data_IF_493155089263
#
_entry.id   IF_493155089263
#
_cell.length_a   1.000
_cell.length_b   1.000
_cell.length_c   1.000
_cell.angle_alpha   90.00
_cell.angle_beta   90.00
_cell.angle_gamma   90.00
#
_symmetry.space_group_name_H-M   'P 1'
#
loop_
_entity.id
_entity.type
_entity.pdbx_description
1 polymer ?
#
# COMPACT_ATOMS: atom_id res chain seq x y z
N UNK A 1 65.47 8.90 21.97
CA UNK A 1 64.39 8.81 23.10
C UNK A 1 63.34 8.17 22.07
N UNK A 2 62.65 7.31 23.32
CA UNK A 2 62.06 6.29 22.60
C UNK A 2 61.50 5.74 21.87
N UNK A 3 60.90 4.76 20.79
CA UNK A 3 59.56 4.57 20.12
C UNK A 3 58.39 3.48 20.89
N UNK A 4 57.21 4.48 21.34
CA UNK A 4 56.13 3.79 22.25
C UNK A 4 55.15 3.11 21.15
N UNK A 5 55.04 1.50 20.79
CA UNK A 5 54.37 1.00 19.85
C UNK A 5 53.13 1.18 20.51
N UNK A 6 52.09 1.41 19.36
CA UNK A 6 50.55 1.06 19.63
C UNK A 6 50.36 -0.38 19.09
N UNK A 7 50.56 -1.09 20.74
CA UNK A 7 49.74 -2.50 20.10
C UNK A 7 48.16 -2.24 20.20
N UNK A 8 47.46 -2.74 18.87
CA UNK A 8 46.23 -3.43 19.10
C UNK A 8 45.32 -4.23 20.82
N UNK A 9 44.69 -3.51 21.49
CA UNK A 9 43.96 -4.24 22.61
C UNK A 9 42.92 -4.50 21.89
N UNK A 10 42.70 -6.15 23.04
CA UNK A 10 41.30 -6.69 23.12
C UNK A 10 40.69 -7.62 21.81
N UNK A 11 41.39 -8.57 21.63
CA UNK A 11 41.00 -9.95 21.11
C UNK A 11 40.19 -10.26 22.66
N UNK A 12 38.32 -10.16 22.21
CA UNK A 12 37.17 -10.29 22.95
C UNK A 12 37.22 -11.79 22.74
N UNK A 13 37.37 -12.88 23.79
CA UNK A 13 37.51 -14.08 24.04
C UNK A 13 36.02 -14.34 24.18
N UNK A 14 35.61 -14.99 23.47
CA UNK A 14 33.68 -15.18 23.24
C UNK A 14 34.26 -16.32 24.06
N UNK A 15 33.34 -16.32 25.38
CA UNK A 15 33.16 -17.42 26.38
C UNK A 15 32.58 -18.53 25.51
N UNK A 16 32.96 -19.69 26.18
CA UNK A 16 32.97 -21.42 25.81
C UNK A 16 31.07 -21.27 26.25
N UNK A 17 30.50 -20.78 27.19
CA UNK A 17 28.94 -20.67 26.78
C UNK A 17 28.11 -20.06 26.30
N UNK A 18 28.74 -18.97 25.07
CA UNK A 18 28.42 -18.24 24.60
C UNK A 18 28.68 -18.91 22.73
N UNK A 19 29.53 -19.91 22.87
CA UNK A 19 29.67 -20.49 21.46
C UNK A 19 28.76 -21.76 21.83
N UNK A 20 28.35 -22.35 23.18
CA UNK A 20 27.45 -23.13 23.20
C UNK A 20 26.17 -23.09 22.98
N UNK A 21 25.39 -21.48 23.22
CA UNK A 21 24.58 -21.09 23.21
C UNK A 21 23.91 -21.19 21.52
N UNK A 22 24.97 -20.48 20.66
CA UNK A 22 24.83 -20.39 19.76
C UNK A 22 25.18 -21.53 19.23
N UNK A 23 25.58 -22.69 18.89
CA UNK A 23 25.33 -24.12 18.40
C UNK A 23 24.14 -24.71 18.70
N UNK A 24 23.70 -24.82 19.94
CA UNK A 24 22.60 -24.63 20.22
C UNK A 24 21.24 -24.47 18.97
N UNK A 25 21.24 -23.24 19.18
CA UNK A 25 20.84 -21.83 18.70
C UNK A 25 20.85 -22.29 16.83
N UNK A 26 21.96 -22.83 16.33
CA UNK A 26 21.98 -22.91 15.25
C UNK A 26 21.78 -24.37 15.08
N UNK A 27 21.39 -25.21 15.69
CA UNK A 27 20.66 -26.60 15.53
C UNK A 27 19.29 -26.76 15.60
N UNK A 28 18.36 -25.76 16.48
CA UNK A 28 17.28 -25.76 16.31
C UNK A 28 16.71 -24.55 15.39
N UNK A 29 17.64 -23.91 14.72
CA UNK A 29 16.95 -23.09 13.47
C UNK A 29 16.94 -24.16 12.25
N UNK A 30 18.64 -25.28 12.12
CA UNK A 30 18.64 -25.85 10.93
C UNK A 30 17.14 -26.95 11.18
N UNK A 31 16.52 -27.69 12.25
CA UNK A 31 15.27 -28.34 12.37
C UNK A 31 14.08 -27.80 12.21
N UNK A 32 13.82 -26.50 12.71
CA UNK A 32 12.88 -25.43 12.16
C UNK A 32 12.75 -25.33 10.56
N UNK A 33 14.15 -25.23 9.79
CA UNK A 33 14.35 -25.52 8.49
C UNK A 33 13.50 -26.46 7.72
N UNK A 34 13.86 -27.72 8.30
CA UNK A 34 13.68 -28.84 8.12
C UNK A 34 12.66 -29.36 7.72
N UNK A 35 11.99 -29.19 8.72
CA UNK A 35 10.34 -29.42 9.44
C UNK A 35 9.72 -28.42 8.35
N UNK A 36 9.88 -27.65 8.21
CA UNK A 36 9.08 -26.77 7.13
C UNK A 36 9.30 -27.03 5.98
N UNK A 37 10.02 -27.36 5.12
CA UNK A 37 10.95 -27.83 3.96
C UNK A 37 9.32 -29.40 3.79
N UNK A 38 9.87 -30.05 4.44
CA UNK A 38 9.28 -30.61 4.58
C UNK A 38 7.13 -30.79 4.24
N UNK A 39 7.03 -29.82 5.01
CA UNK A 39 5.75 -29.25 5.06
C UNK A 39 5.29 -28.53 3.66
N UNK A 40 6.26 -27.87 3.35
CA UNK A 40 6.26 -27.51 2.13
C UNK A 40 6.03 -28.21 0.66
N UNK A 41 6.49 -29.29 0.94
CA UNK A 41 6.74 -30.58 0.16
C UNK A 41 4.87 -31.25 0.06
N UNK A 42 4.70 -31.52 1.42
CA UNK A 42 3.63 -32.05 1.66
C UNK A 42 1.99 -31.17 0.77
N UNK A 43 2.44 -30.36 1.19
CA UNK A 43 1.21 -29.04 0.47
C UNK A 43 1.88 -29.23 -1.41
N UNK A 44 3.02 -28.89 -1.28
CA UNK A 44 2.46 -29.11 -2.97
C UNK A 44 2.46 -30.60 -3.38
N UNK A 45 2.47 -31.62 -3.11
CA UNK A 45 2.16 -32.94 -3.25
C UNK A 45 0.78 -32.53 -3.76
N UNK A 46 0.31 -32.18 -2.49
CA UNK A 46 -1.34 -32.09 -2.17
C UNK A 46 -1.88 -31.45 -3.68
N UNK A 47 -1.73 -30.41 -3.69
CA UNK A 47 -1.92 -29.48 -4.57
C UNK A 47 -1.73 -30.17 -5.99
N UNK A 48 -1.01 -30.61 -6.42
CA UNK A 48 -0.32 -31.27 -7.57
C UNK A 48 -1.50 -32.06 -8.30
N UNK A 49 -1.87 -33.26 -7.17
CA UNK A 49 -3.00 -33.93 -6.90
C UNK A 49 -3.96 -33.58 -7.36
N UNK A 50 -4.41 -32.74 -6.57
CA UNK A 50 -5.62 -32.07 -7.01
C UNK A 50 -5.56 -31.38 -8.13
N UNK A 51 -4.66 -30.62 -8.83
CA UNK A 51 -4.48 -30.00 -10.50
C UNK A 51 -5.01 -31.31 -11.27
N UNK A 52 -4.20 -32.20 -10.99
CA UNK A 52 -4.22 -33.71 -12.04
C UNK A 52 -5.47 -34.49 -12.00
N UNK A 53 -5.94 -34.29 -11.19
CA UNK A 53 -7.72 -34.83 -10.83
C UNK A 53 -8.57 -34.83 -12.12
N UNK A 54 -8.71 -34.86 -12.87
CA UNK A 54 -9.91 -34.62 -14.22
C UNK A 54 -11.37 -34.68 -13.72
N UNK A 55 -11.27 -36.05 -13.20
CA UNK A 55 -12.91 -35.87 -12.47
C UNK A 55 -13.06 -35.78 -11.04
N UNK A 56 -14.18 -35.11 -10.45
CA UNK A 56 -15.54 -35.00 -9.62
C UNK A 56 -15.20 -34.35 -8.75
N UNK A 57 -14.03 -33.14 -9.11
CA UNK A 57 -13.93 -31.86 -8.21
C UNK A 57 -14.29 -30.30 -9.32
N UNK A 58 -14.75 -29.70 -8.57
CA UNK A 58 -15.62 -28.98 -8.94
C UNK A 58 -14.42 -27.47 -9.08
N UNK A 59 -14.36 -26.75 -9.63
CA UNK A 59 -13.48 -25.45 -10.02
C UNK A 59 -13.33 -24.78 -9.15
N UNK A 60 -14.24 -24.31 -7.99
CA UNK A 60 -14.79 -23.67 -7.09
C UNK A 60 -13.85 -24.21 -5.99
N UNK A 61 -14.24 -25.58 -5.76
CA UNK A 61 -13.62 -26.30 -4.82
C UNK A 61 -11.95 -26.71 -4.86
N UNK A 62 -11.92 -26.96 -6.02
CA UNK A 62 -10.09 -26.61 -6.22
C UNK A 62 -9.66 -25.37 -5.97
N UNK A 63 -10.02 -24.19 -6.65
CA UNK A 63 -9.80 -22.91 -6.29
C UNK A 63 -9.67 -22.07 -4.56
N UNK A 64 -10.75 -22.82 -3.95
CA UNK A 64 -10.72 -22.58 -2.56
C UNK A 64 -9.51 -23.50 -1.68
N UNK A 65 -9.22 -24.37 -1.64
CA UNK A 65 -8.63 -25.69 -1.04
C UNK A 65 -6.85 -24.65 -1.86
N UNK A 66 -6.81 -24.34 -3.24
CA UNK A 66 -5.36 -23.31 -3.26
C UNK A 66 -5.22 -22.50 -2.50
N UNK A 67 -6.58 -21.51 -2.47
CA UNK A 67 -6.45 -20.18 -1.37
C UNK A 67 -6.01 -20.40 -0.15
N UNK A 68 -6.71 -21.96 0.47
CA UNK A 68 -6.25 -22.15 2.24
C UNK A 68 -4.68 -22.68 2.16
N UNK A 69 -3.99 -23.57 0.78
CA UNK A 69 -2.63 -23.59 1.04
C UNK A 69 -1.58 -22.47 0.74
N UNK A 70 -1.92 -21.40 0.38
CA UNK A 70 -1.45 -19.98 0.26
C UNK A 70 -1.75 -19.35 1.14
N UNK A 71 -2.88 -19.20 1.70
CA UNK A 71 -2.78 -18.90 3.06
C UNK A 71 -1.61 -19.72 4.29
N UNK A 72 -1.94 -20.79 4.12
CA UNK A 72 -1.23 -21.44 5.28
C UNK A 72 0.68 -21.61 4.92
N UNK A 73 0.99 -21.39 3.67
CA UNK A 73 2.48 -21.37 2.93
C UNK A 73 2.79 -20.05 3.16
N UNK A 74 2.15 -18.54 3.50
CA UNK A 74 2.61 -17.44 3.57
C UNK A 74 2.12 -16.30 4.55
N UNK A 75 1.42 -17.20 5.60
CA UNK A 75 0.93 -16.74 6.87
C UNK A 75 1.95 -15.95 7.73
N UNK A 76 3.16 -17.03 7.70
CA UNK A 76 4.30 -16.87 8.50
C UNK A 76 5.33 -15.68 8.15
N UNK A 77 5.00 -15.51 6.49
CA UNK A 77 6.67 -14.58 5.68
C UNK A 77 6.13 -13.56 5.49
N UNK A 78 7.23 -12.83 5.19
CA UNK A 78 7.20 -11.31 4.49
C UNK A 78 6.96 -11.43 3.49
N UNK A 79 6.25 -10.93 2.10
CA UNK A 79 6.02 -10.93 1.07
C UNK A 79 6.47 -9.59 0.61
N UNK A 80 7.03 -9.48 -0.77
CA UNK A 80 6.83 -8.18 -1.57
C UNK A 80 5.75 -7.80 -2.49
N UNK A 81 5.01 -6.72 -2.76
CA UNK A 81 4.10 -6.45 -3.73
C UNK A 81 3.76 -7.36 -5.11
N UNK A 82 5.48 -7.41 -5.47
CA UNK A 82 6.01 -7.73 -6.84
C UNK A 82 5.28 -10.14 -6.66
N UNK A 83 6.13 -10.21 -5.28
CA UNK A 83 5.42 -12.02 -5.29
C UNK A 83 4.23 -11.81 -4.62
N UNK A 84 3.22 -11.11 -4.15
CA UNK A 84 1.65 -11.25 -4.05
C UNK A 84 1.68 -11.35 -5.69
N UNK A 85 1.76 -9.99 -6.75
CA UNK A 85 1.40 -10.06 -8.19
C UNK A 85 1.49 -11.58 -8.40
N UNK A 86 2.78 -12.21 -8.67
CA UNK A 86 3.19 -13.13 -9.29
C UNK A 86 2.06 -14.01 -8.80
N UNK A 87 1.87 -14.26 -7.52
CA UNK A 87 1.15 -15.38 -7.03
C UNK A 87 -0.57 -15.32 -7.70
N UNK A 88 -0.93 -14.38 -7.61
CA UNK A 88 -2.19 -13.86 -8.25
C UNK A 88 -2.26 -14.42 -10.00
N UNK A 89 -0.96 -14.04 -10.71
CA UNK A 89 -1.48 -13.98 -11.97
C UNK A 89 -0.72 -15.89 -12.01
N UNK A 90 -0.35 -16.46 -11.99
CA UNK A 90 -0.07 -17.73 -11.40
C UNK A 90 -1.69 -18.59 -11.02
N UNK A 91 -2.21 -18.55 -10.07
CA UNK A 91 -3.83 -18.25 -9.96
C UNK A 91 -4.83 -18.36 -10.62
N UNK A 92 -4.80 -16.95 -11.20
CA UNK A 92 -5.23 -16.91 -12.40
C UNK A 92 -5.17 -17.58 -13.50
N UNK A 93 -4.06 -17.88 -13.93
CA UNK A 93 -3.68 -19.08 -15.37
C UNK A 93 -4.36 -20.33 -15.04
N UNK A 94 -4.74 -20.62 -13.63
CA UNK A 94 -5.29 -21.58 -13.01
C UNK A 94 -6.49 -22.13 -13.05
N UNK A 95 -7.10 -20.88 -12.84
CA UNK A 95 -8.77 -20.61 -11.91
C UNK A 95 -9.13 -19.57 -12.49
N UNK A 96 -9.07 -18.86 -13.58
CA UNK A 96 -9.02 -17.67 -14.26
C UNK A 96 -9.83 -16.88 -13.13
N UNK A 97 -11.10 -16.27 -13.49
CA UNK A 97 -11.49 -14.97 -12.47
C UNK A 97 -12.72 -15.82 -11.73
N UNK A 98 -12.41 -16.96 -11.38
CA UNK A 98 -13.42 -17.97 -10.67
C UNK A 98 -14.13 -16.96 -9.21
N UNK A 99 -14.94 -16.85 -9.90
CA UNK A 99 -15.71 -15.92 -8.56
C UNK A 99 -16.11 -17.08 -7.06
N UNK A 100 -15.63 -16.33 -5.93
CA UNK A 100 -16.61 -16.85 -4.90
C UNK A 100 -17.69 -16.86 -4.32
N UNK A 101 -18.33 -15.51 -4.83
CA UNK A 101 -19.93 -14.88 -4.44
C UNK A 101 -19.76 -14.29 -6.29
N UNK A 102 -21.30 -13.72 -6.59
CA UNK A 102 -21.69 -12.40 -7.20
C UNK A 102 -21.52 -11.19 -6.75
N UNK A 103 -20.75 -11.29 -5.46
CA UNK A 103 -20.65 -9.32 -5.00
C UNK A 103 -19.49 -9.30 -4.87
N UNK A 104 -18.49 -9.98 -4.19
CA UNK A 104 -17.22 -10.11 -3.53
C UNK A 104 -15.84 -10.46 -4.54
N UNK A 105 -15.79 -10.35 -5.70
CA UNK A 105 -15.38 -10.67 -6.29
C UNK A 105 -14.42 -11.87 -6.42
N UNK A 106 -13.46 -11.92 -7.26
CA UNK A 106 -13.13 -13.53 -7.13
C UNK A 106 -11.76 -13.69 -6.48
N UNK A 107 -11.30 -15.11 -6.25
CA UNK A 107 -10.68 -16.04 -5.37
C UNK A 107 -9.30 -14.94 -5.46
N UNK A 108 -9.08 -14.10 -6.67
CA UNK A 108 -7.70 -13.58 -6.55
C UNK A 108 -7.64 -12.42 -5.72
N UNK A 109 -8.80 -11.63 -5.78
CA UNK A 109 -9.10 -10.50 -4.47
C UNK A 109 -9.28 -10.99 -3.28
N UNK A 110 -10.04 -12.33 -2.62
CA UNK A 110 -9.68 -13.30 -0.99
C UNK A 110 -8.32 -13.03 -0.91
N UNK A 111 -7.27 -13.71 -2.10
CA UNK A 111 -6.28 -13.67 -1.64
C UNK A 111 -5.10 -12.79 -1.54
N UNK A 112 -5.69 -11.60 -2.67
CA UNK A 112 -4.52 -9.91 -2.13
C UNK A 112 -5.33 -9.76 -0.58
N UNK A 113 -6.24 -9.72 -0.12
CA UNK A 113 -7.15 -9.10 1.02
C UNK A 113 -6.25 -9.96 2.20
N UNK A 114 -6.34 -11.25 1.62
CA UNK A 114 -5.63 -12.39 3.03
C UNK A 114 -4.14 -12.19 2.94
N UNK A 115 -3.38 -11.91 1.79
CA UNK A 115 -1.85 -11.56 1.90
C UNK A 115 -1.76 -10.26 2.87
N UNK A 116 -2.92 -9.30 2.65
CA UNK A 116 -2.13 -7.97 2.72
C UNK A 116 -1.16 -7.27 3.49
N UNK A 117 -1.76 -8.19 5.17
CA UNK A 117 -0.93 -7.74 6.03
C UNK A 117 0.67 -8.17 6.05
N UNK A 118 0.82 -8.92 5.01
CA UNK A 118 2.06 -9.70 4.83
C UNK A 118 3.07 -8.67 3.89
N UNK A 119 2.17 -8.25 3.20
CA UNK A 119 2.92 -7.26 2.09
C UNK A 119 4.06 -6.54 2.71
N UNK A 120 4.86 -6.02 2.67
CA UNK A 120 6.04 -5.01 3.51
C UNK A 120 6.69 -3.50 2.66
N UNK A 121 6.34 -4.06 1.40
CA UNK A 121 6.79 -2.67 0.30
C UNK A 121 5.31 -2.23 -0.36
N UNK A 122 4.34 -1.79 0.40
CA UNK A 122 2.96 -1.05 0.22
C UNK A 122 3.22 -0.25 -0.75
N UNK A 123 4.18 0.85 -0.76
CA UNK A 123 4.59 1.50 -1.73
C UNK A 123 4.83 1.60 -3.19
N UNK A 124 4.72 -0.47 -3.38
CA UNK A 124 4.29 -0.92 -4.94
C UNK A 124 3.33 -1.51 -4.73
N UNK A 125 2.30 -1.55 -4.48
CA UNK A 125 1.19 -2.38 -4.23
C UNK A 125 0.69 -1.81 -5.47
N UNK A 126 0.51 -1.02 -6.15
CA UNK A 126 -0.02 -0.70 -7.61
C UNK A 126 -0.22 -1.66 -8.55
N UNK A 127 1.53 -2.80 -8.46
CA UNK A 127 1.78 -3.55 -9.18
C UNK A 127 0.89 -4.89 -9.07
N UNK A 128 0.43 -4.97 -7.74
CA UNK A 128 -1.04 -6.21 -7.39
C UNK A 128 -2.24 -5.67 -8.25
N UNK A 129 -2.41 -4.20 -8.25
CA UNK A 129 -3.82 -3.65 -8.62
C UNK A 129 -3.57 -4.47 -10.21
N UNK A 130 -2.42 -3.43 -11.09
CA UNK A 130 -2.21 -4.14 -12.13
C UNK A 130 -2.67 -5.11 -12.96
N UNK A 131 -2.66 -6.31 -11.80
CA UNK A 131 -2.63 -7.98 -12.37
C UNK A 131 -3.88 -8.35 -11.75
N UNK A 132 -5.12 -7.80 -11.58
CA UNK A 132 -6.14 -7.62 -10.82
C UNK A 132 -7.17 -7.28 -12.29
N UNK A 133 -8.45 -7.91 -12.46
CA UNK A 133 -9.37 -6.98 -13.29
C UNK A 133 -10.33 -5.89 -12.41
N UNK A 134 -10.90 -5.00 -12.71
CA UNK A 134 -11.25 -3.93 -12.89
C UNK A 134 -12.09 -4.06 -11.83
N UNK A 135 -12.88 -5.27 -11.53
CA UNK A 135 -13.54 -6.04 -10.85
C UNK A 135 -12.98 -5.83 -9.15
N UNK A 136 -12.15 -6.72 -9.62
CA UNK A 136 -11.44 -7.24 -8.12
C UNK A 136 -10.58 -6.10 -7.53
N UNK A 137 -10.13 -5.43 -8.26
CA UNK A 137 -9.77 -3.76 -7.67
C UNK A 137 -10.74 -3.49 -6.88
N UNK A 138 -11.88 -2.96 -7.03
CA UNK A 138 -13.03 -2.66 -6.78
C UNK A 138 -13.33 -3.51 -4.92
N UNK A 139 -13.13 -4.82 -5.07
CA UNK A 139 -13.38 -6.08 -3.92
C UNK A 139 -12.39 -5.38 -3.12
N UNK A 140 -11.15 -5.51 -3.94
CA UNK A 140 -10.10 -5.15 -3.22
C UNK A 140 -10.13 -4.01 -1.97
N UNK A 141 -10.25 -2.25 -3.06
CA UNK A 141 -10.35 -1.21 -2.41
C UNK A 141 -11.56 -1.15 -1.13
N UNK A 142 -12.80 -1.87 -1.75
CA UNK A 142 -13.98 -2.48 -0.66
C UNK A 142 -13.13 -2.71 0.64
N UNK A 143 -12.43 -3.87 0.64
CA UNK A 143 -11.96 -4.43 1.89
C UNK A 143 -11.09 -4.16 2.45
N UNK A 144 -9.92 -3.57 1.55
CA UNK A 144 -8.81 -3.46 2.51
C UNK A 144 -8.76 -1.65 2.83
N UNK A 145 -9.52 -0.86 1.77
CA UNK A 145 -10.04 0.84 2.48
C UNK A 145 -8.78 1.40 1.54
N UNK A 146 -9.04 2.89 0.91
CA UNK A 146 -8.46 3.15 -0.14
C UNK A 146 -7.01 4.23 0.50
N UNK A 147 -7.15 4.48 2.16
CA UNK A 147 -5.55 4.72 2.87
C UNK A 147 -4.68 4.00 2.90
N UNK A 148 -5.17 2.79 3.04
CA UNK A 148 -3.89 0.92 3.19
C UNK A 148 -3.45 1.10 2.28
N UNK A 149 -3.42 1.70 0.53
CA UNK A 149 -3.15 1.13 -1.12
C UNK A 149 -2.48 2.38 -1.42
N UNK A 150 -3.29 3.75 -1.46
CA UNK A 150 -3.09 4.96 -2.21
C UNK A 150 -1.71 5.08 -1.64
N UNK A 151 -1.06 5.82 -2.80
CA UNK A 151 0.66 6.29 -3.02
C UNK A 151 0.46 7.41 -3.12
N UNK A 152 0.46 8.17 -2.56
CA UNK A 152 0.76 9.82 -2.67
C UNK A 152 1.91 10.57 -3.29
N UNK A 153 3.24 9.77 -3.10
CA UNK A 153 4.17 9.03 -3.84
C UNK A 153 4.24 8.92 -5.74
N UNK A 154 3.09 7.93 -5.60
CA UNK A 154 3.00 7.64 -7.16
C UNK A 154 1.27 8.06 -7.47
N UNK A 155 1.11 9.23 -7.57
CA UNK A 155 -0.90 9.18 -7.26
C UNK A 155 -0.88 9.48 -9.13
N UNK A 156 -0.40 9.04 -10.16
CA UNK A 156 -0.63 8.71 -11.33
C UNK A 156 -2.25 7.37 -11.40
N UNK A 157 -3.36 8.07 -11.58
CA UNK A 157 -4.60 6.90 -11.39
C UNK A 157 -5.53 7.35 -12.00
N UNK A 158 -6.52 6.62 -12.25
CA UNK A 158 -8.09 6.58 -12.77
C UNK A 158 -8.41 6.52 -11.69
N UNK A 159 -9.60 7.43 -10.99
CA UNK A 159 -10.69 6.56 -9.69
C UNK A 159 -12.02 7.34 -9.96
N UNK A 160 -13.02 6.89 -9.53
CA UNK A 160 -14.52 7.12 -8.86
C UNK A 160 -14.41 7.17 -7.56
N UNK A 161 -14.63 8.19 -7.24
CA UNK A 161 -14.35 7.76 -5.78
C UNK A 161 -16.03 8.56 -5.06
N UNK A 162 -16.96 7.55 -3.90
CA UNK A 162 -18.24 7.51 -3.15
C UNK A 162 -17.77 8.89 -2.75
N UNK A 163 -17.99 10.17 -2.51
CA UNK A 163 -17.46 11.46 -1.01
C UNK A 163 -18.62 10.91 0.03
N UNK A 164 -19.30 10.25 0.05
CA UNK A 164 -19.84 9.55 1.25
C UNK A 164 -18.96 8.69 2.39
N UNK A 165 -17.92 8.22 1.85
CA UNK A 165 -17.08 7.73 2.24
C UNK A 165 -15.54 8.31 3.41
N UNK A 166 -15.61 8.30 4.15
CA UNK A 166 -14.21 9.43 4.70
C UNK A 166 -13.36 8.72 3.79
N UNK A 167 -12.97 7.94 3.94
CA UNK A 167 -11.69 7.65 3.25
C UNK A 167 -11.13 7.81 1.72
N UNK A 168 -12.15 7.84 1.20
CA UNK A 168 -12.12 8.23 -0.37
C UNK A 168 -12.44 9.72 -0.76
N UNK A 169 -12.62 10.42 0.30
CA UNK A 169 -13.09 12.02 0.58
C UNK A 169 -11.37 12.39 0.82
N UNK A 170 -10.87 11.89 1.53
CA UNK A 170 -8.97 11.91 2.09
C UNK A 170 -8.14 11.75 0.94
N UNK A 171 -8.41 10.92 0.03
CA UNK A 171 -7.94 10.62 -0.97
C UNK A 171 -8.04 11.29 -2.45
N UNK A 172 -9.70 12.23 -2.42
CA UNK A 172 -10.11 13.39 -3.20
C UNK A 172 -9.38 14.48 -2.73
N UNK A 173 -9.08 14.73 -1.23
CA UNK A 173 -8.48 15.97 -1.18
C UNK A 173 -7.05 16.03 -1.48
N UNK A 174 -6.37 14.64 -1.45
CA UNK A 174 -4.94 14.26 -1.57
C UNK A 174 -4.52 14.68 -2.68
N UNK A 175 -5.60 14.32 -3.89
CA UNK A 175 -5.68 14.52 -5.42
C UNK A 175 -6.11 16.13 -5.71
N UNK A 176 -6.65 16.58 -4.90
CA UNK A 176 -6.97 17.55 -5.07
C UNK A 176 -5.86 19.06 -4.77
N UNK A 177 -5.32 18.57 -3.30
CA UNK A 177 -4.47 19.86 -3.27
C UNK A 177 -2.94 19.26 -4.30
N UNK A 178 -2.81 18.12 -4.19
CA UNK A 178 -1.95 17.65 -5.84
C UNK A 178 -1.78 18.44 -6.96
N UNK A 179 -2.89 18.90 -7.42
CA UNK A 179 -3.28 19.21 -8.43
C UNK A 179 -3.42 20.77 -8.16
N UNK A 180 -3.58 21.75 -7.64
CA UNK A 180 -3.26 23.00 -7.26
C UNK A 180 -1.92 23.31 -6.71
N UNK A 181 -1.34 22.56 -6.36
CA UNK A 181 0.26 22.92 -5.69
C UNK A 181 1.27 22.45 -6.93
N UNK A 182 1.08 21.26 -7.72
CA UNK A 182 1.91 20.65 -8.52
C UNK A 182 1.59 21.36 -10.23
N UNK A 183 3.07 21.89 -10.20
CA UNK A 183 2.47 22.73 -12.14
C UNK A 183 1.64 21.84 -12.62
N UNK A 184 1.15 22.31 -14.22
CA UNK A 184 0.98 21.59 -15.16
C UNK A 184 -0.63 21.23 -15.14
N UNK A 185 -0.92 20.64 -16.39
CA UNK A 185 -1.94 19.84 -16.52
C UNK A 185 -2.28 18.44 -15.55
N UNK A 186 -2.58 18.53 -14.62
CA UNK A 186 -2.47 17.65 -13.50
C UNK A 186 -4.22 16.85 -13.56
N UNK A 187 -5.53 17.31 -13.06
CA UNK A 187 -5.76 16.95 -13.04
C UNK A 187 -6.85 16.59 -14.17
N UNK A 188 -7.19 15.84 -14.88
CA UNK A 188 -7.85 15.62 -15.88
C UNK A 188 -9.56 14.54 -16.32
N UNK A 189 -10.03 15.19 -16.79
CA UNK A 189 -11.69 14.13 -17.06
C UNK A 189 -12.09 14.39 -15.44
N UNK A 190 -11.72 15.08 -14.78
CA UNK A 190 -12.66 15.61 -13.85
C UNK A 190 -14.12 15.36 -14.12
N UNK A 191 -15.34 14.87 -13.49
CA UNK A 191 -16.35 15.06 -13.52
C UNK A 191 -17.28 14.56 -11.82
N UNK A 192 -18.12 15.75 -11.47
CA UNK A 192 -18.95 15.04 -10.10
C UNK A 192 -20.01 15.16 -10.77
N UNK A 193 -20.73 14.03 -9.67
CA UNK A 193 -22.12 14.05 -10.09
C UNK A 193 -22.73 13.64 -8.20
N UNK A 194 -23.95 14.15 -8.23
CA UNK A 194 -24.71 13.26 -6.83
C UNK A 194 -25.20 11.93 -6.63
N UNK A 195 -25.71 11.79 -7.74
CA UNK A 195 -25.71 10.31 -8.12
C UNK A 195 -25.42 9.22 -9.21
N UNK A 196 -24.87 7.87 -8.80
CA UNK A 196 -24.18 7.00 -10.10
C UNK A 196 -25.16 7.44 -11.31
N UNK A 197 -26.43 7.18 -11.05
CA UNK A 197 -27.91 7.03 -12.16
C UNK A 197 -28.01 8.62 -12.76
N UNK A 198 -27.35 9.35 -11.91
CA UNK A 198 -27.77 10.68 -13.13
C UNK A 198 -26.52 11.18 -13.23
N UNK A 199 -26.69 11.94 -14.40
CA UNK A 199 -25.87 12.48 -15.61
C UNK A 199 -24.56 13.41 -14.59
N UNK A 200 -23.59 13.67 -14.66
CA UNK A 200 -22.78 14.51 -14.59
C UNK A 200 -22.85 15.70 -14.69
N UNK A 201 -22.74 16.97 -13.71
CA UNK A 201 -22.53 18.35 -13.69
C UNK A 201 -21.94 18.91 -14.84
N UNK A 202 -22.94 19.16 -15.88
CA UNK A 202 -22.20 19.65 -17.19
C UNK A 202 -21.19 20.90 -16.61
N UNK A 203 -19.68 21.06 -17.27
CA UNK A 203 -18.64 21.95 -16.97
C UNK A 203 -18.45 22.08 -16.04
N UNK A 204 -18.83 21.16 -14.70
CA UNK A 204 -18.10 21.12 -13.78
C UNK A 204 -16.54 21.10 -13.23
N UNK A 205 -16.26 22.01 -12.81
CA UNK A 205 -14.66 22.08 -12.28
C UNK A 205 -14.31 21.65 -10.79
N UNK A 206 -13.74 21.58 -10.19
CA UNK A 206 -13.31 21.76 -8.81
C UNK A 206 -12.49 23.34 -8.73
N UNK A 207 -13.51 23.74 -7.13
CA UNK A 207 -13.03 24.70 -7.07
C UNK A 207 -12.87 25.42 -5.95
N UNK A 208 -12.15 26.74 -5.56
CA UNK A 208 -11.77 26.49 -4.43
C UNK A 208 -12.21 26.20 -3.10
N UNK A 209 -12.98 25.98 -3.15
CA UNK A 209 -13.71 25.58 -1.38
C UNK A 209 -13.86 24.09 -1.12
N UNK A 210 -12.94 23.33 -2.14
CA UNK A 210 -12.90 21.82 -2.20
C UNK A 210 -11.30 21.65 -1.53
N UNK A 211 -10.40 23.07 -0.98
CA UNK A 211 -9.49 22.67 -0.62
C UNK A 211 -9.44 22.77 0.97
N UNK A 212 -10.93 22.97 1.27
CA UNK A 212 -11.16 23.29 2.84
C UNK A 212 -11.79 22.14 3.40
N UNK A 213 -12.88 21.74 4.77
CA UNK A 213 -13.68 20.85 5.68
C UNK A 213 -15.00 20.88 4.85
N UNK A 214 -15.13 22.71 5.01
CA UNK A 214 -16.62 22.78 4.72
C UNK A 214 -16.77 22.83 3.62
N UNK A 215 -16.17 23.43 2.19
CA UNK A 215 -16.49 22.90 1.02
C UNK A 215 -16.24 21.82 0.33
N UNK A 216 -15.51 20.77 0.65
CA UNK A 216 -15.32 19.31 0.37
C UNK A 216 -16.68 18.45 0.10
N UNK A 217 -17.10 18.18 -0.69
CA UNK A 217 -18.35 17.58 -0.61
C UNK A 217 -19.03 16.16 0.62
N UNK A 218 -19.80 16.23 1.57
CA UNK A 218 -19.99 14.98 2.10
C UNK A 218 -20.68 13.69 1.73
N UNK A 219 -20.95 13.87 0.19
CA UNK A 219 -21.92 13.22 -0.67
C UNK A 219 -21.51 13.32 -2.21
N UNK A 220 -22.22 12.75 -3.16
CA UNK A 220 -21.75 12.54 -4.82
C UNK A 220 -20.87 11.65 -5.17
N UNK A 221 -20.00 11.24 -6.28
CA UNK A 221 -19.36 10.66 -6.86
C UNK A 221 -18.62 11.40 -7.69
N UNK A 222 -17.14 11.45 -7.54
CA UNK A 222 -16.58 12.39 -8.14
C UNK A 222 -14.92 11.25 -8.75
N UNK A 223 -15.18 11.41 -9.83
CA UNK A 223 -14.05 11.00 -10.83
C UNK A 223 -13.15 11.73 -11.48
N UNK A 224 -11.97 11.45 -11.66
CA UNK A 224 -10.81 12.16 -12.29
C UNK A 224 -10.09 10.91 -12.66
N UNK A 225 -8.86 11.60 -13.97
CA UNK A 225 -7.41 10.93 -13.79
C UNK A 225 -6.54 11.74 -13.64
N UNK A 226 -5.83 11.46 -12.60
CA UNK A 226 -4.59 12.42 -12.17
C UNK A 226 -3.33 12.26 -12.74
N UNK A 227 -2.19 12.56 -13.37
CA UNK A 227 -1.50 12.14 -14.12
C UNK A 227 0.07 13.51 -13.29
N UNK A 228 1.14 12.72 -13.30
CA UNK A 228 2.11 13.89 -12.38
C UNK A 228 3.58 13.12 -12.98
N UNK A 229 4.41 14.17 -12.96
CA UNK A 229 5.73 13.94 -13.57
C UNK A 229 6.43 14.17 -15.23
N UNK A 230 7.37 13.72 -15.47
CA UNK A 230 7.82 14.27 -17.04
C UNK A 230 7.59 12.87 -18.00
N UNK A 231 7.47 13.50 -19.23
CA UNK A 231 7.49 12.76 -20.09
C UNK A 231 7.07 12.81 -21.42
N UNK A 232 7.39 12.72 -22.64
CA UNK A 232 6.28 13.08 -23.72
C UNK A 232 5.08 13.20 -23.62
N UNK A 233 4.52 13.92 -23.81
CA UNK A 233 2.92 14.40 -23.77
C UNK A 233 2.11 14.69 -22.50
N UNK A 234 3.44 14.88 -20.89
CA UNK A 234 3.09 15.45 -20.20
C UNK A 234 2.64 17.05 -19.50
N UNK A 235 2.17 17.99 -20.51
CA UNK A 235 1.72 19.21 -20.00
C UNK A 235 2.37 19.88 -19.24
N UNK A 236 3.71 19.98 -19.33
CA UNK A 236 4.41 20.73 -17.67
C UNK A 236 4.11 20.42 -16.72
N UNK A 237 3.70 18.98 -16.36
CA UNK A 237 3.59 18.54 -14.72
C UNK A 237 5.47 18.19 -14.51
N UNK A 238 5.12 18.63 -13.24
CA UNK A 238 6.26 18.40 -12.21
C UNK A 238 5.79 18.11 -11.20
N UNK A 239 6.34 16.90 -10.14
CA UNK A 239 6.44 16.34 -8.96
C UNK A 239 6.50 17.56 -7.85
N UNK A 240 5.62 18.04 -6.87
CA UNK A 240 6.52 18.55 -5.71
C UNK A 240 6.57 17.23 -4.60
N UNK A 241 7.68 16.78 -4.33
CA UNK A 241 7.96 15.67 -3.85
C UNK A 241 7.77 15.61 -2.27
N UNK A 242 7.80 17.27 -1.77
CA UNK A 242 7.72 17.48 -0.54
C UNK A 242 6.39 17.81 0.17
N UNK A 243 5.56 17.64 -0.85
CA UNK A 243 3.59 17.97 -0.46
C UNK A 243 3.71 16.42 -0.59
N UNK A 244 4.15 15.87 -1.89
CA UNK A 244 3.73 14.32 -1.50
C UNK A 244 4.44 13.48 -0.16
N UNK A 245 5.52 13.18 0.26
CA UNK A 245 6.15 12.70 1.34
C UNK A 245 4.93 13.60 2.78
N UNK A 246 4.66 14.95 2.67
CA UNK A 246 4.29 15.24 3.63
C UNK A 246 2.61 14.54 3.77
N UNK A 247 2.06 14.61 2.66
CA UNK A 247 0.52 13.15 2.30
C UNK A 247 0.93 12.00 2.73
N UNK A 248 1.77 11.07 2.50
CA UNK A 248 2.32 9.70 3.44
C UNK A 248 1.77 9.52 4.64
N UNK A 249 1.58 10.61 5.43
CA UNK A 249 0.98 10.93 7.27
C UNK A 249 -0.36 10.44 6.96
N UNK A 250 -1.45 10.52 5.72
CA UNK A 250 -2.64 10.50 5.90
C UNK A 250 -3.02 8.79 5.14
N UNK A 251 -1.86 8.05 4.62
CA UNK A 251 -1.99 6.91 4.67
C UNK A 251 -0.98 5.86 5.23
N UNK A 252 -1.20 4.52 4.87
CA UNK A 252 -0.38 3.92 5.29
C UNK A 252 1.07 3.64 4.90
N UNK A 253 1.10 4.27 3.47
CA UNK A 253 2.57 4.31 2.49
C UNK A 253 3.17 5.04 4.01
N UNK A 254 4.86 4.34 4.19
CA UNK A 254 5.26 4.97 4.89
C UNK A 254 6.51 5.65 3.90
N UNK A 255 6.95 7.13 4.23
CA UNK A 255 8.04 7.94 3.51
C UNK A 255 9.03 7.61 3.51
N UNK A 256 9.56 6.62 4.49
CA UNK A 256 10.73 6.37 4.66
C UNK A 256 11.19 5.17 4.48
N UNK A 257 9.99 4.03 3.63
CA UNK A 257 10.47 3.15 2.98
C UNK A 257 10.30 3.62 1.49
N UNK A 258 10.28 4.97 0.67
CA UNK A 258 10.60 4.96 -0.87
C UNK A 258 12.22 5.37 -0.85
N UNK A 259 13.24 4.74 -0.70
CA UNK A 259 14.14 4.78 -0.60
C UNK A 259 14.38 4.90 -2.57
N UNK A 260 15.25 5.84 -2.88
CA UNK A 260 15.74 5.91 -4.31
C UNK A 260 17.03 5.04 -4.28
N UNK A 261 17.33 4.54 -5.40
CA UNK A 261 18.20 3.76 -6.07
C UNK A 261 19.35 4.20 -5.89
N UNK A 262 19.57 5.68 -6.28
CA UNK A 262 20.95 6.68 -6.34
C UNK A 262 21.30 8.11 -5.12
N UNK A 263 19.71 7.49 -3.91
CA UNK A 263 19.80 7.97 -3.30
C UNK A 263 19.91 7.56 -1.72
N UNK A 264 21.12 7.43 -1.13
CA UNK A 264 21.02 7.49 0.18
C UNK A 264 21.07 9.42 0.57
N UNK A 265 19.84 9.39 1.03
CA UNK A 265 19.23 10.50 1.44
C UNK A 265 20.38 11.33 2.33
N UNK A 266 20.68 12.40 1.27
CA UNK A 266 21.36 13.46 2.36
C UNK A 266 21.43 14.17 3.55
N UNK A 267 21.98 13.68 4.30
CA UNK A 267 20.99 14.34 6.06
C UNK A 267 20.23 15.35 6.15
N UNK A 268 20.48 16.56 5.35
CA UNK A 268 19.96 17.62 5.34
C UNK A 268 18.26 17.75 4.42
N UNK A 269 17.95 16.01 3.89
CA UNK A 269 16.80 15.72 3.14
C UNK A 269 15.19 14.71 4.25
N UNK A 270 16.27 14.23 5.03
CA UNK A 270 15.98 12.98 6.04
C UNK A 270 15.19 14.02 7.39
N UNK A 271 15.58 15.29 7.35
CA UNK A 271 14.51 16.26 8.71
C UNK A 271 13.72 17.10 7.68
N UNK A 272 13.42 17.11 6.30
CA UNK A 272 12.55 18.52 6.35
C UNK A 272 11.02 18.16 6.01
N UNK A 273 10.85 16.62 5.81
CA UNK A 273 9.19 16.46 6.15
C UNK A 273 8.83 16.55 8.01
N UNK A 274 9.79 16.00 8.47
CA UNK A 274 9.02 16.51 9.89
C UNK A 274 8.72 18.21 10.47
N UNK A 275 9.84 18.92 9.22
CA UNK A 275 9.50 20.50 9.50
C UNK A 275 8.26 20.62 8.41
N UNK A 276 8.31 19.98 7.72
CA UNK A 276 6.71 20.32 6.51
C UNK A 276 5.43 20.28 7.20
N UNK A 277 5.26 18.59 7.71
CA UNK A 277 4.41 18.27 8.68
C UNK A 277 4.30 19.34 10.04
N UNK A 278 5.07 20.14 10.98
CA UNK A 278 5.11 20.94 11.44
C UNK A 278 4.55 22.12 11.38
N UNK A 279 4.95 23.00 10.15
CA UNK A 279 5.06 23.82 9.45
C UNK A 279 3.59 23.91 9.08
N UNK A 280 3.09 22.88 8.78
CA UNK A 280 1.63 23.02 7.85
C UNK A 280 0.68 21.59 8.87
N UNK A 281 1.66 21.86 10.29
CA UNK A 281 0.59 20.97 11.28
C UNK A 281 -1.29 21.19 11.09
N UNK A 282 -1.21 22.60 11.53
CA UNK A 282 -2.70 22.89 11.71
C UNK A 282 -3.65 22.99 10.35
N UNK A 283 -3.26 23.19 9.39
CA UNK A 283 -3.71 22.63 7.79
C UNK A 283 -4.21 21.36 8.06
N UNK A 284 -2.89 20.12 8.46
CA UNK A 284 -3.30 19.11 8.26
C UNK A 284 -3.84 18.38 9.77
N UNK A 285 -3.97 19.06 10.58
CA UNK A 285 -5.10 18.62 12.06
C UNK A 285 -6.40 19.27 11.35
N UNK A 286 -6.35 20.30 10.97
CA UNK A 286 -7.87 20.70 10.73
C UNK A 286 -8.42 20.37 9.32
N UNK A 287 -7.37 20.09 8.47
CA UNK A 287 -8.33 19.28 6.86
C UNK A 287 -8.11 18.01 6.62
N UNK A 288 -7.33 17.53 7.27
CA UNK A 288 -7.07 16.17 6.63
C UNK A 288 -7.44 14.92 7.95
N UNK A 289 -7.54 15.14 9.10
CA UNK A 289 -7.72 14.38 10.36
C UNK A 289 -8.65 15.45 11.49
N UNK A 290 -10.02 14.77 11.00
CA UNK A 290 -11.35 15.46 12.09
C UNK A 290 -10.95 14.66 13.44
N UNK A 291 -10.64 15.61 14.68
CA UNK A 291 -10.85 14.77 16.23
C UNK A 291 -9.90 15.27 17.25
N UNK A 292 -8.76 16.15 17.03
CA UNK A 292 -7.69 16.41 18.07
C UNK A 292 -8.29 17.85 19.31
N UNK A 293 -8.67 18.38 18.74
CA UNK A 293 -8.90 20.20 19.04
C UNK A 293 -10.03 19.74 20.10
N UNK A 294 -10.38 18.99 20.86
CA UNK A 294 -11.21 18.76 21.83
C UNK A 294 -11.04 18.52 23.04
N UNK A 295 -10.00 18.46 23.29
CA UNK A 295 -8.91 18.23 24.74
C UNK A 295 -8.51 19.62 24.81
N UNK A 296 -9.28 20.50 26.49
CA UNK A 296 -8.77 21.40 26.92
C UNK A 296 -8.34 23.04 26.31
N UNK A 297 -9.57 23.46 26.28
CA UNK A 297 -9.70 24.97 27.12
C UNK A 297 -10.53 25.34 28.62
N UNK A 298 -10.33 24.52 29.54
CA UNK A 298 -10.64 25.74 30.78
C UNK A 298 -10.61 26.68 30.75
N UNK A 299 -11.42 27.11 30.10
CA UNK A 299 -11.56 29.14 30.73
C UNK A 299 -11.35 29.17 32.47
N UNK A 300 -10.01 30.25 32.82
CA UNK A 300 -9.75 31.04 33.77
C UNK A 300 -10.65 32.09 33.52
N UNK A 301 -11.45 31.99 35.29
CA UNK A 301 -11.97 33.63 35.23
C UNK A 301 -13.72 33.73 34.68
#
# INVERSE_FOLDING_TARGET
MEMEGYGPSADEEISQDELSLAEVEATEGNHQLMMRQKKIKEIKHRLQTLLTTKRGVSKHAKASRFVEAIEEAFQQLWILSRHLALLVQLFQKHFAETSKTPYFGSYCADIVVLLFSRVVDLHNFECVLEVLSARDCACVHCRIGHLNIFNPMKPDVTMELDMNRREERVVAKIIVYLSVDEPGINLNYKRFQWKRELDPIPGWDVTEPWMTEEGMPDHGKFAFTYYSGEGKNKNGCKPNLMLRRALCHLVLIDENEIIDEDDMLPDELVCTAETHLEQNRQVWTTYLVPGCDKVGRMTPA
#
